data_IF_463612149827
#
_entry.id   IF_463612149827
#
_cell.length_a   1.000
_cell.length_b   1.000
_cell.length_c   1.000
_cell.angle_alpha   90.00
_cell.angle_beta   90.00
_cell.angle_gamma   90.00
#
_symmetry.space_group_name_H-M   'P 1'
#
loop_
_entity.id
_entity.type
_entity.pdbx_description
1 polymer ?
#
# COMPACT_ATOMS: atom_id res chain seq x y z
N UNK A 1 9.70 8.07 -18.44
CA UNK A 1 7.89 7.60 -19.02
C UNK A 1 7.64 8.88 -19.28
N UNK A 2 6.87 8.83 -20.21
CA UNK A 2 6.40 10.34 -20.86
C UNK A 2 4.76 10.34 -20.86
N UNK A 3 4.04 11.32 -20.28
CA UNK A 3 2.75 11.17 -21.16
C UNK A 3 2.33 10.61 -22.31
N UNK A 4 3.32 11.70 -22.95
CA UNK A 4 2.51 11.25 -24.37
C UNK A 4 2.94 9.63 -24.96
N UNK A 5 3.87 8.77 -24.32
CA UNK A 5 4.62 7.63 -24.53
C UNK A 5 3.07 6.62 -24.54
N UNK A 6 2.43 6.89 -23.26
CA UNK A 6 1.30 6.18 -22.54
C UNK A 6 0.05 6.73 -23.32
N UNK A 7 -0.14 7.53 -24.12
CA UNK A 7 -1.33 7.80 -25.23
C UNK A 7 -1.20 6.89 -25.87
N UNK A 8 0.36 7.43 -26.67
CA UNK A 8 0.72 6.69 -28.13
C UNK A 8 0.38 5.09 -27.89
N UNK A 9 0.80 4.42 -26.54
CA UNK A 9 0.65 3.39 -26.03
C UNK A 9 -1.37 3.01 -26.26
N UNK A 10 -1.60 3.23 -25.63
CA UNK A 10 -3.07 3.42 -25.25
C UNK A 10 -3.75 3.73 -26.75
N UNK A 11 -3.26 4.31 -27.71
CA UNK A 11 -3.76 4.52 -28.86
C UNK A 11 -3.29 3.41 -30.00
N UNK A 12 -2.78 2.71 -29.80
CA UNK A 12 -2.79 1.21 -30.28
C UNK A 12 -1.35 1.43 -31.37
N UNK A 13 -0.18 2.28 -31.24
CA UNK A 13 1.00 2.13 -31.42
C UNK A 13 1.83 1.11 -30.84
N UNK A 14 2.20 -0.19 -31.57
CA UNK A 14 2.73 -0.98 -31.20
C UNK A 14 4.05 -1.00 -30.91
N UNK A 15 5.26 -0.09 -30.79
CA UNK A 15 6.25 0.00 -30.57
C UNK A 15 6.17 0.86 -28.77
N UNK A 16 5.14 1.91 -29.18
CA UNK A 16 4.89 2.49 -27.83
C UNK A 16 4.34 1.71 -26.41
N UNK A 17 3.47 0.45 -27.17
CA UNK A 17 2.71 -0.66 -26.51
C UNK A 17 3.82 -1.26 -25.84
N UNK A 18 4.76 -1.49 -26.53
CA UNK A 18 5.70 -2.64 -26.04
C UNK A 18 7.19 -2.20 -24.60
N UNK A 19 7.04 -0.62 -25.30
CA UNK A 19 7.68 -0.06 -24.40
C UNK A 19 7.14 0.34 -22.98
N UNK A 20 6.12 0.80 -23.08
CA UNK A 20 4.76 0.98 -21.91
C UNK A 20 5.45 -0.56 -20.82
N UNK A 21 4.84 -1.87 -21.36
CA UNK A 21 4.72 -2.82 -20.67
C UNK A 21 6.01 -3.38 -20.18
N UNK A 22 7.12 -3.45 -21.58
CA UNK A 22 8.30 -3.49 -20.58
C UNK A 22 8.48 -2.77 -19.16
N UNK A 23 8.46 -1.66 -19.25
CA UNK A 23 8.76 -0.92 -17.97
C UNK A 23 7.72 -0.98 -17.32
N UNK A 24 6.75 -1.39 -17.14
CA UNK A 24 5.47 -1.75 -16.36
C UNK A 24 6.16 -3.28 -15.86
N UNK A 25 6.04 -4.26 -16.11
CA UNK A 25 7.04 -5.48 -16.03
C UNK A 25 8.31 -5.25 -14.76
N UNK A 26 8.87 -4.57 -15.55
CA UNK A 26 10.32 -4.52 -14.65
C UNK A 26 10.22 -3.29 -13.57
N UNK A 27 9.63 -2.38 -13.53
CA UNK A 27 9.25 -1.41 -12.41
C UNK A 27 8.17 -2.09 -11.07
N UNK A 28 7.44 -3.65 -11.87
CA UNK A 28 6.72 -4.10 -10.84
C UNK A 28 7.17 -5.09 -10.15
N UNK A 29 7.79 -6.13 -11.03
CA UNK A 29 9.11 -7.15 -10.65
C UNK A 29 9.82 -6.85 -9.60
N UNK A 30 10.76 -5.28 -9.30
CA UNK A 30 11.73 -5.25 -8.49
C UNK A 30 10.64 -4.92 -7.08
N UNK A 31 9.53 -4.09 -7.01
CA UNK A 31 8.97 -3.87 -5.92
C UNK A 31 8.26 -5.53 -5.30
N UNK A 32 7.48 -6.33 -5.70
CA UNK A 32 7.32 -7.48 -5.83
C UNK A 32 8.48 -8.05 -5.29
N UNK A 33 9.08 -8.75 -5.84
CA UNK A 33 10.57 -9.36 -4.86
C UNK A 33 11.34 -8.56 -3.98
N UNK A 34 11.09 -6.94 -3.74
CA UNK A 34 11.45 -6.61 -2.52
C UNK A 34 10.09 -6.94 -1.20
N UNK A 35 9.29 -7.38 -1.91
CA UNK A 35 8.49 -7.48 -0.83
C UNK A 35 7.91 -8.52 -0.47
N UNK A 36 8.22 -9.69 -1.46
CA UNK A 36 8.13 -11.26 -1.59
C UNK A 36 9.66 -11.75 -0.50
N UNK A 37 10.71 -10.79 -0.72
CA UNK A 37 11.94 -10.81 0.10
C UNK A 37 11.96 -10.95 1.68
N UNK A 38 10.81 -9.84 2.13
CA UNK A 38 10.29 -9.62 3.46
C UNK A 38 9.18 -10.23 3.98
N UNK A 39 8.60 -11.04 3.07
CA UNK A 39 7.62 -12.05 3.49
C UNK A 39 8.19 -13.18 2.88
N UNK A 40 8.50 -13.90 3.39
CA UNK A 40 9.20 -15.59 2.64
C UNK A 40 7.91 -16.03 3.09
N UNK A 41 6.97 -16.24 2.05
CA UNK A 41 5.96 -17.07 1.75
C UNK A 41 6.60 -18.82 1.12
N UNK A 42 6.36 -19.95 1.64
CA UNK A 42 6.92 -21.20 1.77
C UNK A 42 6.55 -21.38 -0.11
N UNK A 43 6.05 -20.32 -0.74
CA UNK A 43 5.36 -20.20 -2.58
C UNK A 43 6.12 -19.62 -3.35
N UNK A 44 7.45 -18.99 -2.76
CA UNK A 44 7.53 -18.07 -4.17
C UNK A 44 8.48 -18.35 -5.36
N UNK A 45 8.13 -19.52 -5.64
CA UNK A 45 8.46 -19.64 -6.75
C UNK A 45 7.50 -19.56 -7.95
N UNK A 46 7.36 -19.26 -9.11
CA UNK A 46 6.37 -18.30 -9.79
C UNK A 46 5.81 -17.12 -9.61
N UNK A 47 5.52 -17.07 -8.07
CA UNK A 47 4.63 -16.22 -7.12
C UNK A 47 4.80 -14.90 -7.97
N UNK A 48 6.03 -13.99 -7.99
CA UNK A 48 6.59 -13.42 -8.49
C UNK A 48 5.63 -12.38 -9.85
N UNK A 49 5.92 -13.72 -10.89
CA UNK A 49 5.67 -13.36 -12.06
C UNK A 49 3.89 -13.60 -12.33
N UNK A 50 3.54 -14.11 -11.80
CA UNK A 50 2.32 -13.75 -11.71
C UNK A 50 1.13 -12.96 -11.06
N UNK A 51 2.26 -12.11 -10.12
CA UNK A 51 1.79 -10.94 -9.15
C UNK A 51 1.72 -9.77 -10.26
N UNK A 52 3.67 -9.62 -11.61
CA UNK A 52 3.25 -9.02 -12.13
C UNK A 52 2.60 -8.76 -13.48
N UNK A 53 1.93 -10.26 -13.63
CA UNK A 53 1.33 -10.08 -14.53
C UNK A 53 -0.51 -9.57 -14.27
N UNK A 54 -0.78 -9.62 -13.16
CA UNK A 54 -1.71 -9.04 -12.20
C UNK A 54 -1.71 -7.88 -12.11
N UNK A 55 -0.84 -6.86 -12.02
CA UNK A 55 -0.25 -5.64 -11.71
C UNK A 55 -0.54 -5.29 -13.11
N UNK A 56 0.44 -5.92 -14.32
CA UNK A 56 0.20 -5.57 -16.24
C UNK A 56 -1.23 -5.29 -16.28
N UNK A 57 -2.35 -6.85 -16.25
CA UNK A 57 -3.85 -6.46 -16.49
C UNK A 57 -4.46 -5.56 -15.77
N UNK A 58 -4.09 -5.45 -14.08
CA UNK A 58 -4.82 -4.21 -14.12
C UNK A 58 -4.14 -2.45 -14.27
N UNK A 59 -3.31 -2.63 -14.59
CA UNK A 59 -2.71 -1.29 -15.17
C UNK A 59 -3.76 -0.99 -16.40
N UNK A 60 -3.67 -1.84 -17.87
CA UNK A 60 -4.42 -2.09 -18.65
C UNK A 60 -6.16 -1.82 -18.70
N UNK A 61 -6.54 -2.31 -17.10
CA UNK A 61 -7.87 -2.45 -17.43
C UNK A 61 -8.44 -1.13 -17.48
N UNK A 62 -9.66 -1.75 -18.30
CA UNK A 62 -10.43 -0.20 -18.23
C UNK A 62 -10.20 0.95 -19.38
N UNK A 63 -9.78 0.19 -20.44
CA UNK A 63 -8.84 1.10 -21.19
C UNK A 63 -7.41 1.47 -20.94
N UNK A 64 -7.22 1.10 -19.57
CA UNK A 64 -5.74 2.13 -18.93
C UNK A 64 -6.25 3.14 -18.32
N UNK A 65 -7.44 3.71 -17.89
CA UNK A 65 -7.62 4.60 -17.02
C UNK A 65 -6.94 5.02 -16.22
N UNK A 66 -6.24 4.05 -15.43
CA UNK A 66 -5.47 3.97 -14.40
C UNK A 66 -3.88 4.85 -14.89
N UNK A 67 -3.50 4.16 -16.01
CA UNK A 67 -2.09 4.87 -16.98
C UNK A 67 -2.29 6.41 -17.37
N UNK A 68 -3.93 6.67 -17.71
CA UNK A 68 -4.04 8.01 -18.15
C UNK A 68 -4.25 8.88 -16.76
N UNK A 69 -4.10 8.40 -15.73
CA UNK A 69 -4.32 9.07 -14.44
C UNK A 69 -3.17 9.17 -13.68
N UNK A 70 -2.03 8.85 -14.43
CA UNK A 70 -0.78 9.40 -14.33
C UNK A 70 -0.12 10.46 -14.94
N UNK A 71 -0.01 11.29 -13.68
CA UNK A 71 0.19 12.46 -13.89
C UNK A 71 2.08 12.81 -13.13
N UNK A 72 2.83 13.23 -14.41
CA UNK A 72 4.51 13.58 -14.32
C UNK A 72 4.52 14.95 -13.37
N UNK A 73 3.93 15.19 -12.90
CA UNK A 73 4.30 16.41 -11.81
C UNK A 73 3.62 15.54 -10.68
N UNK A 74 3.37 14.92 -10.40
CA UNK A 74 2.64 13.78 -8.99
C UNK A 74 4.11 12.57 -8.68
N UNK A 75 5.12 12.44 -9.77
CA UNK A 75 5.97 11.82 -9.57
C UNK A 75 6.29 11.29 -10.69
N UNK A 76 7.42 9.98 -10.11
CA UNK A 76 8.08 8.94 -12.05
C UNK A 76 6.76 7.90 -11.88
N UNK A 77 7.29 7.51 -13.06
CA UNK A 77 6.21 6.19 -13.58
C UNK A 77 6.34 5.30 -12.88
N UNK A 78 7.65 4.57 -12.79
CA UNK A 78 8.34 3.66 -11.69
C UNK A 78 7.53 3.77 -10.20
N UNK A 79 7.72 4.81 -10.13
CA UNK A 79 7.05 5.17 -8.44
C UNK A 79 5.62 4.79 -8.54
N UNK A 80 4.68 5.31 -8.93
CA UNK A 80 3.40 5.10 -9.30
C UNK A 80 3.19 3.47 -9.68
N UNK A 81 3.91 2.97 -10.82
CA UNK A 81 3.93 1.74 -11.21
C UNK A 81 3.89 0.72 -9.63
N UNK A 82 5.01 1.27 -9.05
CA UNK A 82 5.70 0.56 -8.01
C UNK A 82 4.76 0.52 -6.80
N UNK A 83 3.96 1.15 -6.77
CA UNK A 83 2.78 1.55 -5.36
C UNK A 83 1.66 0.82 -6.05
N UNK A 84 1.28 1.04 -7.05
CA UNK A 84 -0.02 -0.41 -7.73
C UNK A 84 0.48 -1.69 -7.48
N UNK A 85 1.97 -1.95 -7.37
CA UNK A 85 2.39 -3.29 -7.77
C UNK A 85 2.30 -3.81 -6.21
N UNK A 86 2.67 -2.96 -5.51
CA UNK A 86 2.63 -3.05 -3.67
C UNK A 86 1.35 -3.41 -2.98
N UNK A 87 0.43 -2.73 -3.53
CA UNK A 87 -1.04 -2.20 -3.10
C UNK A 87 -1.38 -4.01 -3.58
N UNK A 88 -1.77 -4.24 -4.77
CA UNK A 88 -2.05 -5.07 -5.36
C UNK A 88 -1.53 -6.58 -4.33
N UNK A 89 -0.26 -6.73 -4.70
CA UNK A 89 0.62 -7.74 -4.09
C UNK A 89 -0.09 -7.81 -2.56
N UNK A 90 -0.21 -6.94 -1.93
CA UNK A 90 -0.45 -6.70 -0.11
C UNK A 90 -1.90 -7.47 -0.39
N UNK A 91 -2.86 -6.91 -0.89
CA UNK A 91 -4.12 -7.32 -1.14
C UNK A 91 -3.98 -9.02 -1.52
N UNK A 92 -3.61 -9.70 -2.11
CA UNK A 92 -3.34 -10.58 -2.74
C UNK A 92 -3.44 -11.65 -1.43
N UNK A 93 -1.88 -11.22 -1.08
CA UNK A 93 -0.98 -12.15 0.31
C UNK A 93 -1.85 -11.88 1.05
N UNK A 94 -2.87 -11.20 1.51
CA UNK A 94 -3.51 -11.28 3.02
C UNK A 94 -4.98 -11.87 2.73
N UNK A 95 -5.50 -12.00 1.16
CA UNK A 95 -6.40 -12.78 0.89
C UNK A 95 -5.60 -14.56 0.77
N UNK A 96 -4.83 -14.99 0.52
CA UNK A 96 -3.91 -16.16 0.93
C UNK A 96 -4.06 -16.53 2.66
N UNK A 97 -3.95 -15.33 3.25
CA UNK A 97 -3.83 -15.99 4.79
C UNK A 97 -5.01 -16.40 5.71
N UNK A 98 -6.19 -15.88 4.74
CA UNK A 98 -8.09 -16.25 5.23
C UNK A 98 -8.33 -17.16 4.67
N UNK A 99 -8.03 -17.81 3.83
CA UNK A 99 -8.93 -18.77 2.87
C UNK A 99 -8.29 -20.01 2.48
N UNK A 100 -8.67 -21.45 2.92
CA UNK A 100 -8.48 -22.45 2.65
C UNK A 100 -8.85 -22.70 1.38
N UNK A 101 -10.21 -22.47 0.59
CA UNK A 101 -10.49 -22.41 -0.79
C UNK A 101 -9.25 -22.14 -2.08
N UNK A 102 -8.10 -21.62 -1.45
CA UNK A 102 -7.31 -21.21 -2.25
C UNK A 102 -6.55 -22.17 -3.00
N UNK A 103 -6.92 -23.23 -2.83
CA UNK A 103 -5.65 -24.53 -2.79
C UNK A 103 -6.34 -25.14 -3.87
N UNK A 104 -7.10 -25.19 -4.42
CA UNK A 104 -7.26 -25.93 -5.60
C UNK A 104 -6.79 -25.13 -6.82
N UNK A 105 -6.24 -25.05 -8.05
CA UNK A 105 -5.78 -24.84 -9.33
C UNK A 105 -7.00 -24.96 -10.21
N UNK A 106 -8.23 -23.86 -10.18
CA UNK A 106 -9.30 -23.70 -10.92
C UNK A 106 -9.04 -23.08 -12.21
N UNK A 107 -9.45 -23.58 -12.99
CA UNK A 107 -8.81 -23.18 -14.54
C UNK A 107 -9.39 -21.85 -15.22
N UNK A 108 -10.31 -21.35 -14.69
CA UNK A 108 -11.13 -20.43 -14.67
C UNK A 108 -11.23 -19.24 -13.26
N UNK A 109 -9.91 -18.54 -13.85
CA UNK A 109 -10.51 -17.00 -13.02
C UNK A 109 -10.60 -16.25 -14.05
N UNK A 110 -12.03 -15.63 -13.79
CA UNK A 110 -12.75 -14.35 -14.13
C UNK A 110 -11.62 -13.16 -13.43
N UNK A 111 -11.39 -12.15 -13.85
CA UNK A 111 -10.46 -11.17 -13.46
C UNK A 111 -11.52 -10.44 -12.23
N UNK A 112 -11.04 -10.99 -11.38
CA UNK A 112 -11.37 -10.43 -9.59
C UNK A 112 -11.04 -9.02 -9.16
N UNK A 113 -11.67 -8.56 -9.88
CA UNK A 113 -11.69 -7.15 -9.85
C UNK A 113 -12.80 -6.33 -9.64
N UNK A 114 -13.95 -5.70 -8.77
CA UNK A 114 -14.91 -5.10 -8.70
C UNK A 114 -14.20 -3.48 -9.15
N UNK A 115 -14.80 -3.64 -10.51
CA UNK A 115 -14.86 -2.49 -11.29
C UNK A 115 -14.57 -1.28 -11.04
N UNK A 116 -15.09 -0.29 -9.80
CA UNK A 116 -15.48 0.54 -9.46
C UNK A 116 -14.47 1.35 -8.38
N UNK A 117 -14.87 0.30 -7.31
CA UNK A 117 -14.33 0.46 -5.45
C UNK A 117 -12.84 0.60 -5.87
N UNK A 118 -12.25 -0.03 -7.00
CA UNK A 118 -10.76 -0.22 -6.77
C UNK A 118 -9.94 1.00 -7.50
N UNK A 119 -10.58 1.78 -8.29
CA UNK A 119 -10.17 3.27 -8.56
C UNK A 119 -10.33 4.40 -7.77
N UNK A 120 -11.46 4.45 -7.15
CA UNK A 120 -11.12 5.29 -5.62
C UNK A 120 -10.54 4.81 -4.57
N UNK A 121 -10.30 3.44 -4.30
CA UNK A 121 -9.68 3.10 -3.76
C UNK A 121 -7.75 3.45 -3.49
N UNK A 122 -7.60 3.39 -4.85
CA UNK A 122 -6.17 4.17 -5.66
C UNK A 122 -6.36 5.20 -5.58
N UNK A 123 -6.88 6.16 -6.01
CA UNK A 123 -7.13 7.47 -5.90
C UNK A 123 -7.15 7.66 -4.45
N UNK A 124 -7.75 7.41 -3.16
CA UNK A 124 -7.12 7.41 -1.92
C UNK A 124 -6.27 6.95 -1.74
N UNK A 125 -5.35 5.78 -2.30
CA UNK A 125 -4.18 5.28 -1.59
C UNK A 125 -2.88 6.24 -2.37
N UNK A 126 -2.86 6.87 -3.44
CA UNK A 126 -2.23 7.96 -4.00
C UNK A 126 -2.16 9.17 -3.13
N UNK A 127 -3.40 9.48 -2.56
CA UNK A 127 -3.35 10.69 -1.94
C UNK A 127 -3.08 10.52 -0.35
N UNK A 128 -3.33 8.89 0.22
CA UNK A 128 -2.71 8.84 1.37
C UNK A 128 -1.11 8.63 1.37
N UNK A 129 -0.84 8.00 -0.03
CA UNK A 129 0.59 7.95 -0.15
C UNK A 129 1.76 9.26 0.25
N UNK A 130 1.03 10.28 -1.20
CA UNK A 130 1.23 11.44 -0.63
C UNK A 130 1.80 11.71 0.65
N UNK A 131 0.24 11.83 1.51
CA UNK A 131 0.49 12.05 2.73
C UNK A 131 1.62 11.74 3.53
N UNK A 132 1.88 10.37 3.91
CA UNK A 132 2.95 9.34 4.27
C UNK A 132 4.05 10.17 3.97
N UNK A 133 4.58 10.35 2.25
CA UNK A 133 5.81 10.96 1.68
C UNK A 133 6.28 12.20 2.57
N UNK A 134 5.09 12.96 2.96
CA UNK A 134 5.34 13.98 3.04
C UNK A 134 5.32 14.14 4.63
N UNK A 135 4.81 13.20 5.59
CA UNK A 135 4.86 13.13 6.83
C UNK A 135 6.73 12.46 6.81
N UNK A 136 7.12 11.47 6.45
CA UNK A 136 8.60 11.00 5.81
C UNK A 136 9.27 12.06 6.01
N UNK A 137 9.17 13.05 4.77
CA UNK A 137 10.32 14.38 4.64
C UNK A 137 10.27 15.22 5.97
N UNK A 138 8.95 15.20 6.27
CA UNK A 138 9.18 16.60 7.41
C UNK A 138 9.77 16.25 9.20
N UNK A 139 9.55 14.64 8.99
CA UNK A 139 10.13 14.18 10.02
C UNK A 139 11.15 13.27 10.43
N UNK A 140 11.96 13.53 11.68
CA UNK A 140 13.43 13.10 12.27
C UNK A 140 13.45 12.10 11.75
N UNK A 141 14.67 11.11 11.60
CA UNK A 141 14.39 9.84 11.03
C UNK A 141 14.22 8.86 12.62
N UNK A 142 14.21 9.00 13.79
CA UNK A 142 14.12 8.43 14.67
C UNK A 142 12.27 8.29 14.93
N UNK A 143 12.55 9.75 14.68
CA UNK A 143 10.32 9.80 14.48
C UNK A 143 9.93 9.15 13.63
N UNK A 144 10.44 9.07 12.35
CA UNK A 144 9.56 8.27 11.37
C UNK A 144 9.67 6.75 11.76
N UNK A 145 10.36 6.41 12.21
CA UNK A 145 10.64 4.76 12.90
C UNK A 145 9.45 4.59 13.68
N UNK A 146 9.27 5.27 14.64
CA UNK A 146 8.35 5.06 15.40
C UNK A 146 6.66 5.49 15.17
N UNK A 147 6.60 6.76 14.16
CA UNK A 147 5.23 6.25 13.33
C UNK A 147 4.80 5.45 12.29
N UNK A 148 6.05 4.65 11.98
CA UNK A 148 5.97 3.28 11.38
C UNK A 148 5.72 2.19 12.01
N UNK A 149 6.45 2.02 12.68
CA UNK A 149 6.49 0.87 14.11
C UNK A 149 4.85 1.11 14.38
N UNK A 150 4.33 2.03 14.74
CA UNK A 150 2.82 2.37 15.41
C UNK A 150 1.79 2.42 14.79
N UNK A 151 1.80 3.10 13.36
CA UNK A 151 0.47 2.77 12.72
C UNK A 151 0.75 1.79 11.48
N UNK A 152 2.00 1.62 10.98
CA UNK A 152 1.88 0.57 9.83
C UNK A 152 2.40 -0.89 10.05
N UNK A 153 2.72 -0.68 11.03
CA UNK A 153 3.45 -2.26 11.74
C UNK A 153 1.96 -2.38 12.55
N UNK A 154 1.46 -1.50 13.37
CA UNK A 154 0.27 -1.68 13.88
C UNK A 154 0.47 -2.22 15.66
N UNK A 155 2.05 -2.19 15.88
CA UNK A 155 2.56 -2.60 17.28
C UNK A 155 1.93 -1.84 18.70
N UNK A 156 1.39 -2.71 19.32
CA UNK A 156 1.40 -2.33 20.55
C UNK A 156 2.27 -0.96 21.37
N UNK A 157 1.68 -0.41 22.41
CA UNK A 157 2.45 0.70 22.78
C UNK A 157 3.32 0.00 24.08
N UNK A 158 3.33 -0.98 24.30
CA UNK A 158 4.05 -2.12 25.00
C UNK A 158 5.03 -2.80 24.08
N UNK A 159 4.74 -3.48 23.22
CA UNK A 159 5.88 -3.47 22.16
C UNK A 159 6.89 -3.11 21.47
N UNK A 160 5.92 -1.36 21.06
CA UNK A 160 7.00 -0.47 21.03
C UNK A 160 7.92 -0.20 21.68
N UNK A 161 7.54 0.33 23.24
CA UNK A 161 8.50 0.10 24.27
C UNK A 161 9.68 -0.71 24.74
N UNK A 162 9.61 -1.93 24.64
CA UNK A 162 10.13 -3.07 24.70
C UNK A 162 11.20 -2.80 23.42
N UNK A 163 10.67 -2.99 22.35
CA UNK A 163 11.52 -2.94 21.12
C UNK A 163 12.60 -1.69 21.02
N UNK A 164 12.19 -0.37 21.78
CA UNK A 164 12.82 0.94 21.59
C UNK A 164 13.87 0.70 22.89
N UNK A 165 13.44 0.11 23.89
CA UNK A 165 14.14 0.35 25.77
C UNK A 165 13.73 1.40 26.34
N UNK A 166 12.55 2.36 25.61
CA UNK A 166 11.83 3.17 26.53
C UNK A 166 11.11 2.85 26.90
N UNK A 167 10.05 3.91 27.93
CA UNK A 167 8.74 3.90 28.65
C UNK A 167 7.56 3.73 27.85
N UNK A 168 6.48 2.98 28.03
CA UNK A 168 5.07 3.27 27.63
C UNK A 168 4.77 4.40 27.61
N UNK A 169 5.15 5.52 28.44
CA UNK A 169 4.66 6.33 29.02
C UNK A 169 5.30 7.60 27.73
N UNK A 170 6.68 7.71 27.57
CA UNK A 170 7.81 8.09 26.69
C UNK A 170 6.78 7.73 25.44
N UNK A 171 6.25 6.63 24.95
CA UNK A 171 5.86 6.43 23.82
C UNK A 171 4.47 7.15 23.36
N UNK A 172 3.43 7.35 24.54
CA UNK A 172 2.51 7.65 24.93
C UNK A 172 2.67 9.32 24.65
N UNK A 173 3.53 10.17 25.42
CA UNK A 173 3.97 11.38 25.20
C UNK A 173 4.22 11.83 23.54
N UNK A 174 5.12 10.86 23.27
CA UNK A 174 5.66 11.27 21.31
C UNK A 174 4.50 10.75 20.90
N UNK A 175 3.57 10.03 20.95
CA UNK A 175 2.44 9.50 19.90
C UNK A 175 1.32 10.95 20.17
N UNK A 176 1.23 11.55 21.11
CA UNK A 176 0.68 12.44 21.64
C UNK A 176 1.08 13.64 20.42
N UNK A 177 2.05 14.36 20.93
CA UNK A 177 3.23 15.36 20.28
C UNK A 177 2.91 15.01 18.76
N UNK A 178 3.04 13.92 18.43
CA UNK A 178 3.09 13.58 17.11
C UNK A 178 1.54 13.70 16.22
N UNK A 179 0.72 13.54 17.05
CA UNK A 179 -0.53 13.94 16.40
C UNK A 179 -1.16 15.49 16.45
N UNK A 180 -0.44 15.89 17.85
CA UNK A 180 -0.46 17.49 17.66
C UNK A 180 -0.15 17.98 16.36
N UNK A 181 0.80 17.39 16.17
CA UNK A 181 2.06 18.01 14.57
C UNK A 181 1.48 17.98 13.69
N UNK A 182 0.87 16.72 13.18
CA UNK A 182 -0.07 16.83 12.31
C UNK A 182 -1.67 16.75 12.37
N UNK A 183 -1.53 17.71 13.34
CA UNK A 183 -2.78 17.97 13.52
C UNK A 183 -3.03 19.86 12.64
N UNK A 184 -1.45 20.30 12.89
CA UNK A 184 -1.20 21.51 12.75
C UNK A 184 -0.64 21.44 11.19
N UNK A 185 -0.11 20.90 10.65
CA UNK A 185 0.82 20.72 9.71
C UNK A 185 -0.48 20.13 8.41
N UNK A 186 -1.22 19.18 8.89
CA UNK A 186 -1.81 18.65 7.91
C UNK A 186 -3.20 18.39 8.48
N UNK A 187 -4.15 19.02 8.30
CA UNK A 187 -5.36 18.71 8.77
C UNK A 187 -6.38 17.63 8.15
N UNK A 188 -6.15 17.85 6.93
CA UNK A 188 -6.87 16.63 6.00
C UNK A 188 -6.07 15.52 6.20
N UNK A 189 -5.32 15.34 6.98
CA UNK A 189 -4.74 13.57 7.34
C UNK A 189 -4.88 13.26 8.47
N UNK A 190 -5.60 13.77 9.35
CA UNK A 190 -5.81 13.53 10.64
C UNK A 190 -7.56 12.65 10.51
N UNK A 191 -8.13 13.22 9.47
CA UNK A 191 -10.06 12.51 9.57
C UNK A 191 -9.52 10.36 9.05
N UNK A 192 -7.92 10.78 8.19
CA UNK A 192 -7.83 8.61 8.03
C UNK A 192 -7.21 8.36 9.04
N UNK A 193 -6.51 8.91 10.24
CA UNK A 193 -6.05 8.37 11.26
C UNK A 193 -6.74 7.82 12.71
N UNK A 194 -7.65 8.38 12.80
CA UNK A 194 -8.40 8.71 13.50
C UNK A 194 -9.41 7.01 14.12
N UNK A 195 -9.63 6.78 12.57
CA UNK A 195 -9.99 4.78 12.80
C UNK A 195 -9.98 3.83 13.46
N UNK A 196 -8.51 3.66 13.72
CA UNK A 196 -7.86 2.66 14.42
C UNK A 196 -7.45 2.83 16.01
N UNK A 197 -8.09 3.20 16.39
CA UNK A 197 -7.53 3.43 17.61
C UNK A 197 -8.94 3.16 18.91
N UNK A 198 -9.94 3.10 18.37
CA UNK A 198 -11.34 2.28 19.44
C UNK A 198 -11.01 1.40 20.02
N UNK A 199 -10.29 1.25 20.82
CA UNK A 199 -10.89 -0.81 21.12
C UNK A 199 -12.14 -0.56 21.90
N UNK A 200 -12.86 -1.76 21.57
CA UNK A 200 -14.42 -2.04 22.38
C UNK A 200 -14.16 -1.31 23.60
N UNK A 201 -14.76 -0.18 24.27
CA UNK A 201 -14.64 -0.23 24.95
C UNK A 201 -15.94 -1.88 26.39
N UNK A 202 -15.16 -3.00 26.51
CA UNK A 202 -15.63 -3.63 26.43
C UNK A 202 -16.00 -3.56 28.18
N UNK A 203 -16.99 -2.54 29.13
CA UNK A 203 -17.31 -2.77 30.28
C UNK A 203 -16.66 -4.21 31.04
N UNK A 204 -16.22 -3.56 32.10
CA UNK A 204 -15.99 -4.24 33.49
C UNK A 204 -17.38 -4.26 34.14
N UNK A 205 -18.12 -5.41 33.98
CA UNK A 205 -19.17 -5.81 34.19
C UNK A 205 -19.20 -6.80 35.90
N UNK A 206 -18.76 -6.60 36.77
CA UNK A 206 -18.44 -7.06 38.05
C UNK A 206 -19.64 -7.77 38.06
N UNK A 207 -19.53 -9.13 38.40
CA UNK A 207 -20.89 -9.97 39.07
C UNK A 207 -19.89 -10.61 40.45
N UNK A 208 -20.39 -9.71 41.69
CA UNK A 208 -20.59 -10.85 42.78
C UNK A 208 -21.99 -11.09 43.10
N UNK A 209 -21.85 -12.55 42.98
CA UNK A 209 -22.35 -13.24 44.20
C UNK A 209 -22.09 -14.73 44.31
#
# INVERSE_FOLDING_TARGET
MTPLLIQRALGGDPQAARQLAQHIVLSADRQIRALLRRNPTGRNRGLSEELVHDVAVYLYAHDGKLLRGWDESRGSFDYYVGLVARRLTCRRLTQFRGNPACLTPVADMQPLLPQGAADEEITHALALDRVLRHVEHEMEPSDWRRFHARFIEQLSIEEQAAREGVSANAIHAWASRLRRRLREQLPDVIAVLEGADDPPSGSDDGVKE
#
